data_IF_388622463819
#
_entry.id   IF_388622463819
#
_cell.length_a   1.000
_cell.length_b   1.000
_cell.length_c   1.000
_cell.angle_alpha   90.00
_cell.angle_beta   90.00
_cell.angle_gamma   90.00
#
_symmetry.space_group_name_H-M   'P 1'
#
loop_
_entity.id
_entity.type
_entity.pdbx_description
1 polymer ?
#
# COMPACT_ATOMS: atom_id res chain seq x y z
N UNK A 1 -4.88 -21.08 47.50
CA UNK A 1 -3.57 -20.45 47.38
C UNK A 1 -3.04 -20.72 46.02
N UNK A 2 -2.80 -20.27 44.96
CA UNK A 2 -1.68 -20.07 44.05
C UNK A 2 -1.23 -21.04 43.29
N UNK A 3 -0.94 -21.20 42.24
CA UNK A 3 -2.09 -21.13 40.73
C UNK A 3 -1.37 -21.82 39.64
N UNK A 4 -1.99 -21.98 38.75
CA UNK A 4 -1.68 -23.70 37.22
C UNK A 4 -0.89 -22.44 36.84
N UNK A 5 0.29 -22.96 36.58
CA UNK A 5 1.16 -22.30 35.80
C UNK A 5 0.35 -22.50 34.31
N UNK A 6 0.43 -21.61 33.88
CA UNK A 6 0.01 -21.67 32.15
C UNK A 6 0.58 -21.49 31.61
N UNK A 7 1.03 -21.64 30.16
CA UNK A 7 1.78 -21.24 28.78
C UNK A 7 3.01 -21.28 28.78
N UNK A 8 4.25 -22.11 28.46
CA UNK A 8 5.07 -22.07 27.71
C UNK A 8 5.06 -22.62 26.33
N UNK A 9 4.00 -22.50 25.56
CA UNK A 9 3.83 -23.00 24.31
C UNK A 9 3.66 -22.07 23.36
N UNK A 10 2.98 -20.69 23.60
CA UNK A 10 3.16 -19.66 22.69
C UNK A 10 4.11 -19.02 22.09
N UNK A 11 4.97 -19.36 21.68
CA UNK A 11 5.96 -18.50 21.12
C UNK A 11 5.37 -18.15 19.48
N UNK A 12 4.63 -17.00 19.59
CA UNK A 12 3.72 -16.04 18.86
C UNK A 12 5.03 -15.98 17.87
N UNK A 13 4.82 -16.47 16.41
CA UNK A 13 5.48 -15.75 15.08
C UNK A 13 4.81 -14.48 15.55
N UNK A 14 6.01 -13.38 15.55
CA UNK A 14 5.93 -12.14 15.66
C UNK A 14 4.91 -11.43 14.40
N UNK A 15 3.58 -10.77 14.97
CA UNK A 15 3.00 -10.34 13.95
C UNK A 15 3.01 -9.09 13.18
N UNK A 16 3.72 -10.01 12.24
CA UNK A 16 4.31 -9.27 10.14
C UNK A 16 2.56 -9.64 9.49
N UNK A 17 1.57 -9.77 10.22
CA UNK A 17 0.27 -9.71 9.47
C UNK A 17 -0.58 -7.99 9.58
N UNK A 18 0.46 -7.17 10.22
CA UNK A 18 -0.01 -5.72 10.29
C UNK A 18 0.50 -4.62 9.35
N UNK A 19 0.28 -3.46 9.31
CA UNK A 19 0.64 -2.49 8.90
C UNK A 19 2.27 -2.35 9.39
N UNK A 20 2.96 -2.04 9.69
CA UNK A 20 4.26 -1.29 10.11
C UNK A 20 3.99 0.13 10.67
N UNK A 21 4.89 0.63 11.21
CA UNK A 21 4.75 2.23 11.46
C UNK A 21 6.25 2.54 10.34
N UNK A 22 5.49 3.71 10.22
CA UNK A 22 6.56 4.13 9.09
C UNK A 22 8.16 4.34 9.82
N UNK A 23 8.00 4.85 10.91
CA UNK A 23 9.37 5.39 11.55
C UNK A 23 10.26 3.80 12.00
N UNK A 24 9.32 2.67 11.98
CA UNK A 24 10.35 1.84 12.07
C UNK A 24 10.37 0.64 10.89
N UNK A 25 9.90 1.03 9.65
CA UNK A 25 10.51 1.03 8.04
C UNK A 25 11.86 1.55 7.95
N UNK A 26 11.46 3.03 8.59
CA UNK A 26 12.99 3.91 8.21
C UNK A 26 14.15 3.34 9.18
N UNK A 27 13.83 2.99 10.33
CA UNK A 27 15.01 2.85 11.12
C UNK A 27 15.57 1.19 10.74
N UNK A 28 14.76 0.58 9.80
CA UNK A 28 15.11 -0.78 9.12
C UNK A 28 16.29 -0.01 7.94
N UNK A 29 15.76 0.71 7.40
CA UNK A 29 16.09 1.31 6.21
C UNK A 29 17.84 1.75 6.40
N UNK A 30 17.47 2.19 7.85
CA UNK A 30 19.06 3.39 8.20
C UNK A 30 19.91 2.04 8.46
N UNK A 31 19.52 0.84 9.53
CA UNK A 31 20.37 0.02 10.05
C UNK A 31 20.83 -0.50 8.89
N UNK A 32 20.48 -1.36 7.47
CA UNK A 32 21.63 -1.25 6.39
C UNK A 32 21.61 -0.42 5.28
N UNK A 33 21.93 0.91 5.80
CA UNK A 33 22.66 1.83 4.94
C UNK A 33 21.78 1.86 3.96
N UNK A 34 20.35 1.69 4.06
CA UNK A 34 19.65 1.97 2.60
C UNK A 34 19.28 3.23 1.73
N UNK A 35 20.51 3.44 0.02
CA UNK A 35 20.67 1.88 -0.66
C UNK A 35 21.57 1.12 -0.79
N UNK A 36 23.05 2.14 -0.16
CA UNK A 36 24.12 2.00 -0.46
C UNK A 36 24.51 0.30 0.60
N UNK A 37 23.89 -0.27 1.42
CA UNK A 37 23.84 -1.81 1.89
C UNK A 37 25.21 -2.01 2.43
N UNK A 38 25.88 -0.95 3.06
CA UNK A 38 27.24 -1.18 4.38
C UNK A 38 26.94 -1.75 5.65
N UNK A 39 28.22 -2.53 5.89
CA UNK A 39 28.13 -2.86 7.12
C UNK A 39 28.39 -1.99 7.90
N UNK A 40 28.32 -1.89 9.27
CA UNK A 40 28.64 -1.05 10.12
C UNK A 40 28.01 -1.10 11.42
N UNK A 41 28.24 -0.29 12.30
CA UNK A 41 28.02 0.22 13.76
C UNK A 41 27.06 1.44 13.71
N UNK A 42 26.14 1.19 14.30
CA UNK A 42 25.32 2.28 14.42
C UNK A 42 25.23 2.89 15.83
N UNK A 43 25.68 3.91 16.47
CA UNK A 43 26.03 4.27 17.60
C UNK A 43 24.66 4.91 18.12
N UNK A 44 24.52 4.46 19.74
CA UNK A 44 23.37 4.85 20.22
C UNK A 44 22.61 6.66 19.81
N UNK A 45 23.83 7.31 20.15
CA UNK A 45 23.78 8.92 19.94
C UNK A 45 23.28 9.57 18.52
N UNK A 46 23.57 8.53 16.97
CA UNK A 46 22.73 8.55 15.42
C UNK A 46 21.45 8.43 15.91
N UNK A 47 21.15 7.28 16.69
CA UNK A 47 19.50 7.08 17.23
C UNK A 47 18.51 8.68 17.84
N UNK A 48 19.69 8.97 18.64
CA UNK A 48 18.66 10.12 19.40
C UNK A 48 18.72 11.09 18.52
N UNK A 49 19.58 11.44 17.15
CA UNK A 49 19.33 12.31 16.18
C UNK A 49 18.29 12.43 15.50
N UNK A 50 17.62 11.05 15.49
CA UNK A 50 16.08 10.92 14.61
C UNK A 50 15.06 11.30 15.10
N UNK A 51 14.46 11.90 14.50
CA UNK A 51 12.87 13.03 14.65
C UNK A 51 12.19 12.00 13.65
N UNK A 52 11.34 10.68 15.07
CA UNK A 52 10.71 9.85 14.45
C UNK A 52 9.14 10.66 14.87
N UNK A 53 7.69 10.19 13.90
CA UNK A 53 7.05 10.84 14.08
C UNK A 53 6.32 10.00 15.64
N UNK A 54 5.87 8.95 15.63
CA UNK A 54 5.37 8.18 17.15
C UNK A 54 6.21 7.40 17.70
N UNK A 55 7.90 7.35 17.22
CA UNK A 55 8.88 6.69 17.98
C UNK A 55 9.81 7.40 19.14
N UNK A 56 9.82 6.65 20.30
CA UNK A 56 10.65 7.38 20.59
C UNK A 56 12.04 6.25 20.77
N UNK A 57 13.34 6.59 20.97
CA UNK A 57 14.27 6.30 21.20
C UNK A 57 14.18 4.62 22.14
N UNK A 58 13.18 4.63 23.27
CA UNK A 58 13.00 3.65 23.89
C UNK A 58 12.08 2.25 23.02
N UNK A 59 11.64 2.35 21.82
CA UNK A 59 10.38 1.93 21.13
C UNK A 59 11.37 1.58 20.17
N UNK A 60 12.71 2.40 19.53
CA UNK A 60 13.29 1.68 18.53
C UNK A 60 13.99 0.89 19.22
N UNK A 61 14.74 0.80 20.15
CA UNK A 61 15.81 -0.40 20.97
C UNK A 61 14.92 -1.42 21.35
N UNK A 62 13.85 -1.45 21.98
CA UNK A 62 12.84 -2.37 22.23
C UNK A 62 11.95 -3.42 20.84
N UNK A 63 12.20 -2.43 19.91
CA UNK A 63 12.11 -3.46 18.37
C UNK A 63 13.33 -3.74 17.49
N UNK A 64 13.81 -2.94 17.83
CA UNK A 64 15.60 -3.56 17.39
C UNK A 64 15.57 -5.04 18.16
N UNK A 65 15.60 -5.26 19.57
CA UNK A 65 15.80 -5.89 20.41
C UNK A 65 14.71 -7.48 20.16
N UNK A 66 13.63 -6.91 19.93
CA UNK A 66 12.29 -7.99 19.26
C UNK A 66 12.63 -8.77 18.19
N UNK A 67 13.69 -7.97 16.91
CA UNK A 67 14.26 -8.42 16.08
C UNK A 67 15.31 -9.15 15.77
N UNK A 68 16.26 -9.08 16.92
CA UNK A 68 18.11 -10.00 17.00
C UNK A 68 17.45 -11.02 16.42
N UNK A 69 16.48 -12.28 16.53
CA UNK A 69 16.79 -13.45 16.37
C UNK A 69 16.31 -13.51 14.94
N UNK A 70 15.61 -12.50 14.45
CA UNK A 70 15.38 -12.97 13.07
C UNK A 70 15.96 -12.19 11.93
N UNK A 71 16.88 -11.28 12.50
CA UNK A 71 17.69 -10.38 11.59
C UNK A 71 19.17 -10.68 12.00
N UNK A 72 19.55 -11.22 13.09
CA UNK A 72 21.05 -11.45 13.38
C UNK A 72 21.59 -9.98 13.84
N UNK A 73 21.21 -9.12 14.00
CA UNK A 73 21.17 -7.99 14.69
C UNK A 73 21.74 -8.33 15.92
N UNK A 74 23.74 -7.88 16.33
CA UNK A 74 23.87 -7.74 17.27
C UNK A 74 24.63 -6.50 18.42
N UNK A 75 24.27 -6.67 19.74
CA UNK A 75 23.84 -5.37 20.17
C UNK A 75 25.55 -5.86 21.03
N UNK A 76 26.59 -4.62 21.13
CA UNK A 76 27.73 -4.86 21.74
C UNK A 76 27.17 -3.66 23.02
N UNK A 77 27.18 -4.13 24.11
CA UNK A 77 27.49 -3.23 25.63
C UNK A 77 28.43 -2.76 25.54
N UNK A 78 28.69 -1.29 26.15
CA UNK A 78 29.88 -0.39 25.99
C UNK A 78 29.66 -0.06 27.59
N UNK A 79 30.87 -0.66 28.44
CA UNK A 79 30.52 0.30 29.94
C UNK A 79 30.00 1.47 29.81
N UNK A 80 29.14 1.57 31.06
CA UNK A 80 27.87 2.75 31.66
C UNK A 80 26.94 3.30 30.35
N UNK A 81 27.32 2.64 29.06
CA UNK A 81 26.20 3.50 27.91
C UNK A 81 25.36 2.59 26.96
N UNK A 82 24.47 2.74 26.56
CA UNK A 82 23.45 1.99 25.83
C UNK A 82 24.16 1.51 24.68
N UNK A 83 23.87 0.47 24.36
CA UNK A 83 24.50 -0.89 23.32
C UNK A 83 24.48 -0.50 21.91
N UNK A 84 25.75 -0.46 21.49
CA UNK A 84 25.98 -0.27 20.15
C UNK A 84 25.30 -1.31 19.10
N UNK A 85 24.87 -1.17 18.03
CA UNK A 85 24.45 -1.50 17.40
C UNK A 85 24.89 -2.75 15.86
N UNK A 86 25.65 -3.63 15.82
CA UNK A 86 26.44 -4.07 14.70
C UNK A 86 25.81 -4.57 13.98
N UNK A 87 26.03 -4.06 12.60
CA UNK A 87 25.30 -4.50 11.26
C UNK A 87 26.12 -5.42 10.54
N UNK A 88 25.86 -6.98 10.69
CA UNK A 88 27.12 -8.06 9.82
C UNK A 88 26.38 -7.70 8.22
N UNK A 89 27.03 -7.66 7.07
CA UNK A 89 26.24 -8.06 6.20
C UNK A 89 25.43 -9.45 5.81
N UNK A 90 25.26 -10.61 7.09
CA UNK A 90 24.33 -11.33 7.06
C UNK A 90 23.13 -10.87 7.67
N UNK A 91 23.22 -9.83 8.77
CA UNK A 91 22.24 -9.18 9.16
C UNK A 91 21.51 -7.84 8.30
N UNK A 92 21.89 -7.54 7.20
CA UNK A 92 21.93 -6.78 6.14
C UNK A 92 20.99 -7.48 5.42
N UNK A 93 21.10 -8.76 4.90
CA UNK A 93 20.37 -9.64 4.11
C UNK A 93 19.03 -9.93 4.67
N UNK A 94 19.45 -10.21 6.32
CA UNK A 94 17.95 -10.92 7.06
C UNK A 94 17.09 -9.33 7.09
N UNK A 95 17.64 -8.26 7.14
CA UNK A 95 16.74 -7.07 7.25
C UNK A 95 15.79 -7.16 5.83
N UNK A 96 16.93 -7.42 5.08
CA UNK A 96 16.14 -6.84 3.23
C UNK A 96 15.17 -8.03 3.19
N UNK A 97 15.13 -9.25 3.53
CA UNK A 97 14.53 -10.70 3.79
C UNK A 97 12.71 -10.22 4.18
N UNK A 98 13.17 -9.16 5.38
CA UNK A 98 12.08 -9.11 6.20
C UNK A 98 11.52 -8.09 5.76
N UNK A 99 11.82 -6.79 5.13
CA UNK A 99 11.59 -5.90 4.74
C UNK A 99 10.83 -6.32 2.66
N UNK A 100 11.84 -7.16 2.44
CA UNK A 100 10.74 -8.03 0.86
C UNK A 100 9.58 -8.56 1.45
N UNK A 101 9.53 -9.57 2.63
CA UNK A 101 8.54 -10.34 3.01
C UNK A 101 7.24 -9.42 3.00
N UNK A 102 7.86 -8.17 4.35
CA UNK A 102 6.75 -7.47 4.20
C UNK A 102 5.52 -6.74 2.57
N UNK A 103 6.74 -6.41 2.37
CA UNK A 103 5.82 -5.68 0.58
C UNK A 103 4.97 -6.50 -0.13
N UNK A 104 6.05 -7.54 0.27
CA UNK A 104 5.04 -8.70 -0.68
C UNK A 104 3.67 -8.78 0.29
N UNK A 105 3.47 -8.85 1.17
CA UNK A 105 2.21 -8.79 2.28
C UNK A 105 1.24 -7.56 1.75
N UNK A 106 1.61 -6.61 2.02
CA UNK A 106 1.67 -5.08 1.21
C UNK A 106 0.77 -5.17 0.30
N UNK A 107 1.59 -5.60 -1.08
CA UNK A 107 1.16 -5.75 -2.34
C UNK A 107 -0.29 -6.23 -2.72
N UNK A 108 -0.40 -7.56 -2.05
CA UNK A 108 -1.45 -8.99 -1.70
C UNK A 108 -2.29 -7.88 -1.05
N UNK A 109 -2.34 -7.46 -0.22
CA UNK A 109 -3.45 -6.57 0.62
C UNK A 109 -4.07 -7.41 2.07
N UNK A 110 -2.65 -8.29 2.18
CA UNK A 110 -2.80 -9.12 3.55
C UNK A 110 -2.83 -9.01 4.73
N UNK A 111 -1.57 -7.64 4.45
CA UNK A 111 -1.73 -7.05 6.18
C UNK A 111 -2.88 -6.36 6.67
N UNK A 112 -3.47 -6.40 7.37
CA UNK A 112 -3.93 -5.82 8.48
C UNK A 112 -4.03 -4.27 8.69
N UNK A 113 -4.66 -3.21 7.72
CA UNK A 113 -4.95 -2.30 7.86
C UNK A 113 -5.35 -1.89 9.42
N UNK A 114 -4.20 -0.56 9.90
CA UNK A 114 -4.74 -0.07 11.63
C UNK A 114 -5.87 0.98 11.38
N UNK A 115 -5.56 1.39 10.46
CA UNK A 115 -6.33 3.03 10.02
C UNK A 115 -7.70 2.86 8.91
N UNK A 116 -8.45 4.00 9.07
CA UNK A 116 -9.91 3.92 8.44
C UNK A 116 -9.68 4.18 7.26
N UNK A 117 -8.85 5.10 6.48
CA UNK A 117 -7.99 5.37 4.76
C UNK A 117 -6.85 4.88 4.55
N UNK A 118 -7.24 3.83 4.06
CA UNK A 118 -5.79 2.57 3.60
C UNK A 118 -6.07 3.07 2.18
N UNK A 119 -4.92 3.63 1.38
CA UNK A 119 -4.59 3.20 -0.29
C UNK A 119 -4.09 1.79 0.04
N UNK A 120 -5.04 0.92 -1.30
CA UNK A 120 -4.54 -0.12 -1.43
C UNK A 120 -3.05 0.29 -2.51
N UNK A 121 -2.36 -0.97 -2.34
CA UNK A 121 -0.91 -0.76 -3.68
C UNK A 121 -0.91 0.14 -4.78
N UNK A 122 -2.37 0.07 -5.82
CA UNK A 122 -2.36 0.21 -6.93
C UNK A 122 -3.09 1.69 -6.94
N UNK A 123 -3.53 2.42 -5.70
CA UNK A 123 -4.07 3.17 -5.89
C UNK A 123 -2.82 3.95 -5.47
N UNK A 124 -1.66 3.83 -4.93
CA UNK A 124 -1.28 4.29 -4.27
C UNK A 124 0.33 4.69 -5.17
N UNK A 125 -0.06 3.30 -5.97
CA UNK A 125 1.33 3.69 -7.43
C UNK A 125 0.26 4.66 -8.68
N UNK A 126 -0.74 4.89 -8.34
CA UNK A 126 -1.60 5.53 -9.65
C UNK A 126 -1.54 7.26 -9.22
N UNK A 127 -1.55 7.71 -7.59
CA UNK A 127 -1.69 8.60 -6.77
C UNK A 127 -0.21 9.24 -7.00
N UNK A 128 1.04 8.21 -6.88
CA UNK A 128 2.81 8.55 -7.32
C UNK A 128 2.71 8.55 -8.82
N UNK A 129 2.40 7.92 -9.43
CA UNK A 129 2.87 8.10 -10.69
C UNK A 129 1.75 9.80 -11.87
N UNK A 130 0.54 10.01 -11.17
CA UNK A 130 -0.02 11.11 -11.48
C UNK A 130 1.05 12.49 -10.61
N UNK A 131 1.26 12.11 -9.54
CA UNK A 131 1.91 13.09 -8.82
C UNK A 131 3.41 13.61 -9.64
N UNK A 132 4.00 12.48 -10.16
CA UNK A 132 5.41 12.91 -10.91
C UNK A 132 5.53 12.87 -12.07
N UNK A 133 4.16 13.01 -13.11
CA UNK A 133 3.78 13.32 -14.12
C UNK A 133 3.59 14.88 -14.41
N UNK A 134 3.04 15.33 -13.19
CA UNK A 134 2.52 16.79 -13.22
C UNK A 134 3.53 17.47 -13.28
N UNK A 135 4.86 17.16 -12.35
CA UNK A 135 5.89 17.54 -11.68
C UNK A 135 7.06 17.34 -13.11
N UNK A 136 6.86 16.23 -13.88
CA UNK A 136 7.57 16.49 -15.23
C UNK A 136 7.17 17.21 -16.28
N UNK A 137 5.69 17.80 -16.57
CA UNK A 137 5.18 18.98 -16.99
C UNK A 137 5.75 19.82 -17.02
N UNK A 138 6.15 20.37 -15.68
CA UNK A 138 6.80 21.65 -14.97
C UNK A 138 7.85 21.79 -14.73
N UNK A 139 8.34 21.30 -15.22
CA UNK A 139 10.15 20.59 -14.82
C UNK A 139 10.61 19.72 -15.56
N UNK A 140 12.02 19.78 -16.52
CA UNK A 140 12.93 19.07 -16.82
C UNK A 140 13.74 17.92 -15.95
N UNK A 141 13.67 17.71 -14.68
CA UNK A 141 14.44 17.62 -13.81
C UNK A 141 14.62 16.28 -14.07
N UNK A 142 16.04 15.46 -13.68
CA UNK A 142 15.93 14.11 -14.07
C UNK A 142 16.07 13.24 -12.01
N UNK A 143 16.18 13.86 -11.51
CA UNK A 143 16.36 14.23 -9.80
C UNK A 143 14.87 14.66 -9.60
N UNK A 144 14.19 14.02 -8.47
CA UNK A 144 13.17 14.47 -7.69
C UNK A 144 13.47 14.45 -5.82
N UNK A 145 12.73 15.26 -5.46
CA UNK A 145 13.13 14.82 -4.26
C UNK A 145 11.56 14.71 -3.92
N UNK A 146 10.64 13.87 -2.61
CA UNK A 146 9.49 14.11 -2.03
C UNK A 146 9.85 13.98 -0.67
N UNK A 147 8.98 14.81 -0.18
CA UNK A 147 8.85 14.49 1.27
C UNK A 147 7.67 14.08 1.89
N UNK A 148 7.05 13.48 3.26
CA UNK A 148 6.32 12.75 3.57
C UNK A 148 4.97 13.59 3.81
N UNK A 149 5.55 15.09 4.16
CA UNK A 149 4.41 16.56 4.10
C UNK A 149 3.58 16.16 2.88
N UNK A 150 3.82 16.18 1.80
CA UNK A 150 3.37 16.40 0.85
C UNK A 150 2.47 15.28 0.15
N UNK A 151 2.42 14.28 0.50
CA UNK A 151 1.40 13.07 0.36
C UNK A 151 0.28 13.31 1.12
N UNK A 152 -0.82 12.49 0.39
CA UNK A 152 -2.04 12.65 1.06
C UNK A 152 -2.52 11.73 2.20
N UNK A 153 -3.14 11.79 3.22
CA UNK A 153 -3.59 10.95 4.53
C UNK A 153 -3.98 9.74 3.74
N UNK A 154 -3.27 8.65 3.84
CA UNK A 154 -3.48 6.92 3.92
C UNK A 154 -2.36 6.65 2.53
N UNK A 155 -1.48 7.44 2.12
CA UNK A 155 -0.47 6.76 1.34
C UNK A 155 0.56 6.69 2.36
N UNK A 156 1.22 5.30 1.76
CA UNK A 156 2.00 4.61 2.78
C UNK A 156 3.26 5.09 1.92
N UNK A 157 4.33 6.11 2.40
CA UNK A 157 5.91 6.41 1.99
C UNK A 157 6.43 5.46 1.71
N UNK A 158 6.90 5.22 2.46
CA UNK A 158 8.37 4.07 2.60
C UNK A 158 8.23 3.03 1.24
N UNK A 159 6.71 2.29 2.07
CA UNK A 159 6.00 1.16 1.07
C UNK A 159 6.05 1.45 -0.42
N UNK A 160 5.09 2.20 -0.55
CA UNK A 160 5.39 2.53 -2.35
C UNK A 160 6.66 2.93 -2.63
N UNK A 161 7.59 3.79 -2.09
CA UNK A 161 8.61 3.90 -2.85
C UNK A 161 9.49 2.93 -3.11
N UNK A 162 9.50 1.89 -1.97
CA UNK A 162 10.27 0.58 -2.12
C UNK A 162 9.56 -0.24 -3.10
N UNK A 163 8.70 -0.57 -3.32
CA UNK A 163 8.14 -1.30 -4.45
C UNK A 163 8.14 -0.31 -5.75
N UNK A 164 7.93 0.76 -6.07
CA UNK A 164 8.34 1.63 -7.14
C UNK A 164 9.67 1.28 -8.02
N UNK A 165 10.69 1.27 -7.02
CA UNK A 165 11.87 0.58 -7.07
C UNK A 165 12.34 -0.24 -7.51
N UNK A 166 11.24 -1.39 -6.75
CA UNK A 166 11.15 -3.21 -7.11
C UNK A 166 11.01 -3.34 -8.48
N UNK A 167 9.91 -2.17 -8.97
CA UNK A 167 9.53 -2.21 -10.11
C UNK A 167 9.95 -1.08 -11.11
N UNK A 168 11.44 -0.98 -10.76
CA UNK A 168 12.72 -0.26 -11.84
C UNK A 168 11.58 0.83 -12.44
N UNK A 169 10.35 1.81 -11.82
CA UNK A 169 10.10 2.61 -11.81
C UNK A 169 10.43 4.12 -11.14
N UNK A 170 11.38 4.04 -10.47
CA UNK A 170 12.48 4.78 -9.66
C UNK A 170 13.63 4.32 -9.39
N UNK A 171 14.62 5.02 -8.83
CA UNK A 171 15.75 4.63 -8.20
C UNK A 171 15.90 5.84 -7.05
N UNK A 172 15.70 4.67 -5.81
CA UNK A 172 16.49 5.52 -4.76
C UNK A 172 17.54 5.85 -4.34
N UNK A 173 18.29 7.56 -4.30
CA UNK A 173 19.19 7.56 -3.93
C UNK A 173 19.48 7.63 -2.59
N UNK A 174 18.78 8.78 -2.31
CA UNK A 174 19.01 8.79 -0.63
C UNK A 174 17.44 9.00 0.08
N UNK A 175 17.80 8.54 1.90
CA UNK A 175 16.93 8.47 2.66
C UNK A 175 16.91 9.44 3.57
N UNK A 176 16.60 10.99 3.87
CA UNK A 176 17.00 11.83 4.80
C UNK A 176 15.81 11.64 6.08
N UNK A 177 15.93 11.68 7.28
CA UNK A 177 14.89 12.21 8.36
C UNK A 177 15.38 13.70 8.72
N UNK A 178 14.53 14.39 8.59
CA UNK A 178 14.45 16.04 9.01
C UNK A 178 14.83 16.00 10.55
N UNK A 179 16.13 16.69 10.95
CA UNK A 179 16.55 16.66 12.10
C UNK A 179 16.26 18.05 12.84
N UNK A 180 15.41 19.17 11.90
CA UNK A 180 15.01 20.19 12.62
C UNK A 180 13.84 20.72 13.17
N UNK A 181 13.78 20.79 14.54
CA UNK A 181 12.30 20.71 15.04
C UNK A 181 11.14 21.35 14.64
N UNK A 182 11.47 22.54 13.58
CA UNK A 182 10.54 23.21 12.96
C UNK A 182 9.97 23.17 12.11
N UNK A 183 10.65 22.07 11.30
CA UNK A 183 10.54 21.32 9.58
C UNK A 183 9.14 20.44 9.79
N UNK A 184 7.91 20.74 8.75
CA UNK A 184 7.30 19.85 8.92
C UNK A 184 7.27 18.24 8.27
N UNK A 185 8.16 18.29 7.80
CA UNK A 185 9.43 17.20 7.06
C UNK A 185 9.36 16.39 8.18
N UNK A 186 9.35 15.48 7.77
CA UNK A 186 9.96 14.45 8.84
C UNK A 186 10.78 13.28 7.81
N UNK A 187 10.61 12.76 6.65
CA UNK A 187 10.97 12.16 6.06
C UNK A 187 11.13 12.36 4.25
N UNK A 188 12.52 12.75 3.95
CA UNK A 188 12.47 13.20 2.23
C UNK A 188 13.14 12.33 1.91
N UNK A 189 13.03 11.88 0.56
CA UNK A 189 13.39 10.71 -0.33
C UNK A 189 14.01 11.47 -1.51
N UNK A 190 15.32 11.46 -2.09
CA UNK A 190 15.34 11.52 -3.33
C UNK A 190 15.81 10.42 -4.24
N UNK A 191 15.63 10.70 -5.06
CA UNK A 191 15.60 9.74 -6.35
C UNK A 191 15.62 9.98 -7.89
N UNK A 192 15.69 9.43 -8.90
CA UNK A 192 15.22 9.34 -10.10
C UNK A 192 14.33 8.37 -10.63
N UNK A 193 13.78 8.58 -11.55
CA UNK A 193 12.93 8.20 -12.64
C UNK A 193 13.20 7.56 -13.51
N UNK A 194 12.56 6.49 -14.16
CA UNK A 194 13.02 5.78 -15.71
C UNK A 194 11.00 6.76 -16.19
N UNK A 195 11.46 7.11 -16.89
CA UNK A 195 10.71 8.26 -17.86
C UNK A 195 9.50 7.32 -18.85
N UNK A 196 10.36 6.35 -19.42
CA UNK A 196 9.45 5.34 -20.39
C UNK A 196 8.50 4.77 -19.38
N UNK A 197 8.43 4.18 -18.04
CA UNK A 197 7.66 3.77 -17.48
C UNK A 197 6.64 4.46 -17.32
N UNK A 198 7.21 5.76 -16.92
CA UNK A 198 6.13 6.44 -16.27
C UNK A 198 4.85 6.79 -17.77
N UNK A 199 5.37 7.52 -18.72
CA UNK A 199 4.64 7.65 -19.90
C UNK A 199 3.64 6.17 -20.41
N UNK A 200 4.73 5.09 -20.41
CA UNK A 200 4.12 3.96 -20.47
C UNK A 200 2.73 3.78 -19.89
N UNK A 201 3.05 3.91 -18.86
CA UNK A 201 1.71 3.38 -17.74
C UNK A 201 0.85 4.57 -17.29
N UNK A 202 0.39 5.62 -18.14
CA UNK A 202 -0.65 6.59 -17.93
C UNK A 202 -1.29 6.05 -19.06
N UNK A 203 -0.50 5.78 -20.23
CA UNK A 203 -1.48 4.23 -20.33
C UNK A 203 -2.77 3.69 -20.47
N UNK A 204 -2.48 2.99 -19.38
CA UNK A 204 -3.46 2.28 -18.15
C UNK A 204 -4.46 2.70 -17.44
N UNK A 205 -4.31 4.27 -16.75
CA UNK A 205 -5.23 4.78 -16.42
C UNK A 205 -6.61 4.74 -16.67
N UNK A 206 -8.07 4.36 -15.82
CA UNK A 206 -9.21 3.71 -16.18
C UNK A 206 -10.03 4.75 -16.50
N UNK A 207 -10.81 5.32 -17.53
CA UNK A 207 -11.36 6.22 -17.71
C UNK A 207 -12.91 5.48 -18.02
N UNK A 208 -13.89 5.75 -17.30
CA UNK A 208 -15.21 5.48 -17.55
C UNK A 208 -15.86 6.26 -18.07
N UNK A 209 -16.81 6.29 -19.47
CA UNK A 209 -17.32 7.31 -20.13
C UNK A 209 -19.20 7.10 -20.38
N UNK A 210 -20.12 7.68 -20.73
CA UNK A 210 -20.74 7.82 -21.15
C UNK A 210 -21.26 8.45 -22.15
N UNK A 211 -21.70 7.56 -23.26
CA UNK A 211 -22.55 7.98 -24.50
C UNK A 211 -23.25 7.26 -24.93
N UNK A 212 -24.43 8.15 -25.81
CA UNK A 212 -25.53 7.34 -26.14
C UNK A 212 -26.32 6.34 -25.31
N UNK A 213 -26.40 7.04 -24.38
CA UNK A 213 -26.95 5.77 -22.96
C UNK A 213 -26.25 4.55 -22.82
N UNK A 214 -24.95 4.30 -23.56
CA UNK A 214 -23.95 3.01 -23.30
C UNK A 214 -22.98 3.52 -22.24
N UNK A 215 -22.60 2.71 -21.60
CA UNK A 215 -21.24 3.04 -20.66
C UNK A 215 -19.42 2.30 -21.65
N UNK A 216 -19.01 2.65 -21.03
CA UNK A 216 -17.59 2.25 -22.32
C UNK A 216 -16.62 2.50 -20.91
N UNK A 217 -15.30 2.11 -20.82
CA UNK A 217 -14.13 1.61 -20.22
C UNK A 217 -13.12 2.33 -21.84
N UNK A 218 -11.99 2.95 -21.18
CA UNK A 218 -11.04 3.41 -21.69
C UNK A 218 -9.68 3.00 -21.22
N UNK A 219 -8.35 2.47 -21.30
CA UNK A 219 -6.91 2.44 -20.95
C UNK A 219 -6.35 3.82 -21.21
N UNK A 220 -5.56 4.92 -20.34
CA UNK A 220 -5.18 5.78 -21.08
C UNK A 220 -6.33 6.70 -21.85
N UNK A 221 -5.77 7.96 -21.74
CA UNK A 221 -6.57 9.29 -22.45
C UNK A 221 -6.98 9.10 -24.12
N UNK A 222 -5.98 8.28 -24.69
CA UNK A 222 -5.69 8.14 -25.91
C UNK A 222 -6.38 6.53 -26.52
N UNK A 223 -6.75 5.67 -24.98
CA UNK A 223 -7.26 4.34 -25.52
C UNK A 223 -8.65 4.04 -26.06
N UNK A 224 -8.50 2.97 -26.30
CA UNK A 224 -10.02 2.53 -27.45
C UNK A 224 -11.10 1.82 -26.10
N UNK A 225 -11.99 2.67 -26.85
CA UNK A 225 -13.57 2.68 -26.01
C UNK A 225 -13.88 0.90 -26.19
N UNK A 226 -13.61 0.62 -25.16
CA UNK A 226 -14.57 -1.01 -24.86
C UNK A 226 -15.72 -0.64 -24.41
N UNK A 227 -17.32 -1.31 -25.66
CA UNK A 227 -18.32 -0.81 -24.75
C UNK A 227 -18.78 -2.00 -23.39
N UNK A 228 -19.32 -1.16 -22.44
CA UNK A 228 -19.29 -2.54 -21.91
C UNK A 228 -20.85 -2.90 -20.96
N UNK A 229 -21.58 -1.67 -21.58
CA UNK A 229 -23.52 -2.10 -21.13
C UNK A 229 -24.28 -0.81 -21.13
N UNK A 230 -25.35 -0.69 -21.14
CA UNK A 230 -26.20 0.37 -20.80
C UNK A 230 -25.74 1.36 -19.21
N UNK A 231 -25.85 2.73 -19.57
CA UNK A 231 -25.00 3.66 -18.48
C UNK A 231 -25.70 3.44 -17.12
N UNK A 232 -26.99 2.34 -16.74
CA UNK A 232 -28.04 2.65 -15.71
C UNK A 232 -28.21 1.33 -15.59
N UNK A 233 -26.86 0.03 -16.00
CA UNK A 233 -26.74 -1.35 -15.81
C UNK A 233 -25.73 -1.89 -14.97
N UNK A 234 -26.18 -2.71 -13.94
CA UNK A 234 -24.95 -2.87 -12.56
C UNK A 234 -24.14 -3.56 -13.08
N UNK A 235 -23.69 -3.78 -14.53
CA UNK A 235 -22.05 -4.01 -15.03
C UNK A 235 -21.49 -2.31 -14.73
N UNK A 236 -22.01 -1.52 -15.57
CA UNK A 236 -21.13 -0.53 -15.97
C UNK A 236 -21.02 0.56 -14.40
N UNK A 237 -22.13 0.59 -13.70
CA UNK A 237 -22.88 0.94 -12.36
C UNK A 237 -21.43 0.14 -11.54
N UNK A 238 -21.03 -1.08 -11.22
CA UNK A 238 -20.55 -1.31 -10.68
C UNK A 238 -18.39 -1.09 -11.11
N UNK A 239 -18.16 -1.11 -12.45
CA UNK A 239 -16.81 -0.33 -12.98
C UNK A 239 -16.96 0.61 -12.58
N UNK A 240 -17.81 1.64 -13.13
CA UNK A 240 -17.55 3.23 -12.53
C UNK A 240 -17.29 3.50 -11.27
N UNK A 241 -18.01 3.05 -10.55
CA UNK A 241 -17.84 3.09 -8.74
C UNK A 241 -16.07 2.56 -8.26
N UNK A 242 -16.12 1.66 -9.08
CA UNK A 242 -14.71 0.81 -8.68
C UNK A 242 -13.83 1.46 -9.07
N UNK A 243 -13.23 1.98 -10.19
CA UNK A 243 -12.71 2.76 -11.16
C UNK A 243 -11.99 4.53 -10.60
N UNK A 244 -13.35 4.85 -9.83
CA UNK A 244 -12.92 5.72 -9.29
C UNK A 244 -12.94 6.41 -7.66
N UNK A 245 -12.03 6.67 -7.23
CA UNK A 245 -10.23 6.04 -7.68
C UNK A 245 -9.92 4.32 -7.74
N UNK A 246 -9.68 4.24 -9.03
CA UNK A 246 -8.82 3.02 -9.53
C UNK A 246 -8.10 2.45 -8.55
N UNK A 247 -8.25 0.87 -7.95
CA UNK A 247 -7.62 0.29 -7.02
C UNK A 247 -8.46 0.38 -5.81
N UNK A 248 -9.44 1.55 -5.28
CA UNK A 248 -9.80 1.62 -4.09
C UNK A 248 -10.77 0.51 -3.59
N UNK A 249 -10.08 0.03 -2.41
CA UNK A 249 -11.06 -0.93 -1.77
C UNK A 249 -12.11 -0.57 -1.00
N UNK A 250 -13.18 -1.12 -1.40
CA UNK A 250 -14.72 -0.93 -1.06
C UNK A 250 -15.28 -1.99 -0.22
N UNK A 251 -16.33 -1.07 0.47
CA UNK A 251 -16.52 -2.39 2.08
C UNK A 251 -17.97 -2.95 0.59
N UNK A 252 -18.57 -4.22 0.56
CA UNK A 252 -19.61 -5.24 0.15
C UNK A 252 -20.74 -4.25 0.08
N UNK A 253 -21.10 -3.55 1.47
CA UNK A 253 -22.22 -2.71 1.34
C UNK A 253 -22.53 -1.29 0.69
N UNK A 254 -21.39 -0.99 0.62
CA UNK A 254 -20.75 0.74 -0.30
C UNK A 254 -21.77 -0.29 -1.38
N UNK A 255 -20.63 -1.03 -2.49
CA UNK A 255 -20.53 -1.39 -3.61
C UNK A 255 -22.07 -2.18 -3.90
N UNK A 256 -22.66 -3.05 -3.08
CA UNK A 256 -23.94 -3.54 -2.83
C UNK A 256 -25.18 -2.54 -3.26
N UNK A 257 -24.76 -1.50 -3.06
CA UNK A 257 -25.72 -0.35 -2.33
C UNK A 257 -25.33 0.38 -4.19
N UNK A 258 -24.71 0.65 -4.69
CA UNK A 258 -24.59 0.97 -5.95
C UNK A 258 -25.21 0.42 -7.28
N UNK A 259 -24.98 -1.08 -6.72
CA UNK A 259 -25.25 -1.98 -7.58
C UNK A 259 -26.58 -2.63 -7.83
N UNK A 260 -27.30 -2.37 -6.80
CA UNK A 260 -28.20 -3.14 -6.46
C UNK A 260 -29.64 -2.57 -7.23
N UNK A 261 -30.41 -3.99 -8.01
CA UNK A 261 -31.88 -3.18 -8.95
C UNK A 261 -32.95 -2.73 -7.94
N UNK A 262 -34.21 -1.92 -8.46
CA UNK A 262 -34.98 -1.83 -8.54
C UNK A 262 -35.98 -2.45 -7.43
N UNK A 263 -35.69 -4.08 -8.11
CA UNK A 263 -35.71 -5.28 -7.75
C UNK A 263 -35.94 -5.83 -6.38
N UNK A 264 -34.45 -4.92 -6.02
CA UNK A 264 -33.53 -5.48 -4.67
C UNK A 264 -33.91 -4.52 -3.54
N UNK A 265 -33.91 -2.92 -4.26
CA UNK A 265 -34.58 -2.12 -3.14
C UNK A 265 -35.83 -2.58 -2.61
N UNK A 266 -37.07 -2.83 -3.21
CA UNK A 266 -38.56 -2.95 -3.01
C UNK A 266 -38.43 -3.81 -2.58
N UNK A 267 -36.93 -4.98 -2.46
CA UNK A 267 -37.36 -6.56 -1.57
C UNK A 267 -36.46 -5.96 0.07
N UNK A 268 -35.63 -4.79 -0.05
CA UNK A 268 -35.26 -4.29 0.92
C UNK A 268 -36.43 -3.33 1.55
N UNK A 269 -37.25 -2.49 1.23
CA UNK A 269 -38.27 -1.72 1.19
C UNK A 269 -39.73 -2.64 1.86
N UNK A 270 -40.16 -3.59 1.32
CA UNK A 270 -41.02 -3.91 1.69
C UNK A 270 -41.03 -4.59 3.05
N UNK A 271 -40.25 -5.78 3.43
CA UNK A 271 -39.44 -6.67 3.99
C UNK A 271 -39.07 -6.01 5.26
N UNK A 272 -38.10 -4.84 5.31
CA UNK A 272 -37.08 -4.42 6.10
C UNK A 272 -36.13 -5.64 6.68
N UNK A 273 -35.84 -6.73 5.60
CA UNK A 273 -34.73 -7.71 5.92
C UNK A 273 -34.17 -6.71 4.97
N UNK A 274 -32.72 -6.73 5.18
CA UNK A 274 -31.45 -6.53 4.95
C UNK A 274 -30.86 -7.55 4.30
N UNK A 275 -30.56 -7.55 2.65
CA UNK A 275 -29.73 -8.61 2.30
C UNK A 275 -28.31 -9.33 2.86
N UNK A 276 -28.65 -10.74 3.61
CA UNK A 276 -27.32 -11.38 4.44
C UNK A 276 -25.98 -10.92 3.42
N UNK A 277 -24.69 -10.53 3.88
CA UNK A 277 -23.41 -10.61 3.45
C UNK A 277 -23.13 -11.42 2.34
N UNK A 278 -23.84 -12.66 2.24
CA UNK A 278 -23.30 -13.91 1.03
C UNK A 278 -23.73 -13.45 0.20
N UNK A 279 -25.40 -13.34 -0.05
CA UNK A 279 -26.06 -12.58 -1.14
C UNK A 279 -25.74 -10.90 -1.95
N UNK A 280 -24.89 -10.41 -1.24
CA UNK A 280 -24.75 -9.35 -1.80
C UNK A 280 -23.40 -9.41 -2.23
N UNK A 281 -22.59 -10.39 -1.75
CA UNK A 281 -21.39 -10.93 -2.34
C UNK A 281 -21.99 -11.53 -3.75
N UNK A 282 -22.95 -12.55 -4.03
CA UNK A 282 -23.42 -13.42 -4.50
C UNK A 282 -23.76 -12.23 -5.84
N UNK A 283 -24.34 -11.47 -5.58
CA UNK A 283 -24.88 -9.96 -6.10
C UNK A 283 -23.64 -9.70 -7.11
N UNK A 284 -22.22 -9.42 -6.50
CA UNK A 284 -21.16 -8.58 -6.57
C UNK A 284 -20.15 -10.04 -7.64
N UNK A 285 -20.38 -10.98 -7.40
CA UNK A 285 -19.68 -11.97 -8.06
C UNK A 285 -20.65 -12.34 -9.07
N UNK A 286 -21.63 -12.46 -9.57
CA UNK A 286 -22.89 -12.29 -10.62
C UNK A 286 -22.50 -11.04 -11.39
N UNK A 287 -22.55 -9.76 -11.28
CA UNK A 287 -21.94 -8.84 -12.12
C UNK A 287 -20.38 -8.99 -12.63
N UNK A 288 -19.52 -9.25 -11.74
CA UNK A 288 -18.24 -9.98 -12.42
C UNK A 288 -18.06 -10.65 -13.36
N UNK A 289 -19.25 -11.39 -13.04
CA UNK A 289 -19.01 -12.79 -14.05
C UNK A 289 -19.65 -11.76 -15.28
N UNK A 290 -20.51 -11.49 -15.58
CA UNK A 290 -21.32 -10.35 -16.59
C UNK A 290 -19.70 -9.79 -17.42
N UNK A 291 -19.45 -8.76 -16.90
CA UNK A 291 -17.92 -8.04 -17.58
C UNK A 291 -17.03 -8.95 -17.54
N UNK A 292 -16.79 -10.22 -17.04
CA UNK A 292 -15.87 -10.96 -17.53
C UNK A 292 -16.34 -11.93 -19.12
N UNK A 293 -17.07 -11.79 -19.75
CA UNK A 293 -17.77 -11.89 -20.91
C UNK A 293 -17.58 -10.74 -22.05
N UNK A 294 -17.32 -9.45 -21.53
CA UNK A 294 -16.63 -8.65 -22.78
C UNK A 294 -15.38 -8.84 -23.02
N UNK A 295 -15.39 -8.83 -24.28
CA UNK A 295 -14.29 -9.19 -25.13
C UNK A 295 -12.81 -7.92 -24.61
N UNK A 296 -11.87 -7.96 -24.14
CA UNK A 296 -10.79 -7.15 -24.27
C UNK A 296 -10.69 -6.39 -22.50
N UNK A 297 -11.95 -7.09 -21.84
CA UNK A 297 -12.06 -6.36 -20.47
C UNK A 297 -11.07 -7.00 -19.52
N UNK A 298 -11.36 -8.40 -19.91
CA UNK A 298 -10.82 -9.58 -18.75
C UNK A 298 -8.94 -9.76 -18.91
N UNK A 299 -8.67 -9.11 -20.05
CA UNK A 299 -7.33 -9.49 -20.51
C UNK A 299 -6.43 -8.17 -19.94
N UNK A 300 -6.98 -7.31 -19.40
CA UNK A 300 -6.44 -5.88 -18.57
C UNK A 300 -6.77 -5.47 -17.13
N UNK A 301 -8.46 -6.04 -16.65
CA UNK A 301 -8.87 -5.89 -15.46
C UNK A 301 -9.26 -6.95 -14.79
N UNK A 302 -9.52 -7.09 -13.49
CA UNK A 302 -10.10 -8.01 -12.44
C UNK A 302 -10.67 -7.40 -11.17
N UNK A 303 -12.13 -7.75 -11.51
CA UNK A 303 -12.54 -7.56 -9.70
C UNK A 303 -12.08 -8.43 -8.80
N UNK A 304 -11.24 -7.63 -7.50
CA UNK A 304 -10.92 -8.77 -6.52
C UNK A 304 -11.79 -8.43 -5.38
N UNK A 305 -11.92 -9.48 -4.74
CA UNK A 305 -13.12 -9.97 -3.10
C UNK A 305 -11.87 -10.29 -2.23
N UNK A 306 -11.60 -9.39 -1.46
CA UNK A 306 -10.50 -10.13 0.20
C UNK A 306 -11.33 -11.50 0.41
N UNK A 307 -10.47 -11.89 1.20
CA UNK A 307 -10.42 -13.33 1.39
C UNK A 307 -11.75 -13.33 3.05
N UNK A 308 -11.69 -12.11 3.68
CA UNK A 308 -12.71 -11.98 4.46
C UNK A 308 -14.21 -12.02 3.95
N UNK A 309 -13.96 -11.25 2.74
CA UNK A 309 -15.08 -11.27 2.08
C UNK A 309 -15.90 -10.22 2.24
N UNK A 310 -15.38 -8.73 3.27
CA UNK A 310 -15.59 -7.52 3.39
C UNK A 310 -15.25 -6.56 2.34
N UNK A 311 -14.10 -6.88 1.12
CA UNK A 311 -13.80 -5.23 0.68
C UNK A 311 -13.55 -6.05 -0.84
N UNK A 312 -14.01 -5.11 -1.83
CA UNK A 312 -14.14 -5.13 -3.78
C UNK A 312 -13.19 -4.04 -3.75
N UNK A 313 -12.49 -4.60 -5.31
CA UNK A 313 -11.84 -3.36 -6.32
C UNK A 313 -11.49 -4.18 -7.40
N UNK A 314 -10.98 -2.98 -7.96
CA UNK A 314 -10.54 -3.17 -9.57
C UNK A 314 -8.97 -3.64 -9.15
N UNK A 315 -8.58 -4.19 -9.80
CA UNK A 315 -7.13 -4.61 -10.16
C UNK A 315 -6.83 -4.99 -11.50
N UNK A 316 -5.45 -4.39 -12.01
CA UNK A 316 -4.83 -5.15 -12.99
C UNK A 316 -4.57 -6.86 -12.99
N UNK A 317 -4.65 -7.25 -14.07
CA UNK A 317 -5.09 -8.53 -14.18
C UNK A 317 -3.54 -8.90 -14.24
#
# INVERSE_FOLDING_TARGET
>A
MIDKNPNRNNKKEAKIDRLMDEDFLFLLLTLIDYPEKNPGILHPEQLKKFRFKKLNWKNCFNFLLLLERDTGIKFKVIEKNFPEIEVSEKSIKNIQRLINRYLKKFISGKLIPVDKNYFNFEKQKQYFIKKILKRLEEKTAKIFFLSDNEIDDGYRFFESLLILEKQKYLEIKNITNSQKLESEDYYKIVFSINQDKFLTNNQRTIFCEKDSGFGFIKFGERGERIKISKATSQPYKLLLYLSEPFGTARSIDTVFEVIKTERSKKLVENNGVYLGANEKINAIKNVRKELQKIKGFTKIIKIEIDKQRKMVWLAYK
#
